data_IF_158573180604
#
_entry.id   IF_158573180604
#
_cell.length_a   1.000
_cell.length_b   1.000
_cell.length_c   1.000
_cell.angle_alpha   90.00
_cell.angle_beta   90.00
_cell.angle_gamma   90.00
#
_symmetry.space_group_name_H-M   'P 1'
#
loop_
_entity.id
_entity.type
_entity.pdbx_description
1 polymer ?
#
# COMPACT_ATOMS: atom_id res chain seq x y z
N UNK A 1 38.41 -12.10 -0.57
CA UNK A 1 37.96 -10.59 -0.89
C UNK A 1 35.97 -10.80 -1.44
N UNK A 2 35.53 -11.11 -0.61
CA UNK A 2 33.69 -11.14 -0.91
C UNK A 2 33.01 -9.81 -0.90
N UNK A 3 32.87 -9.35 -1.74
CA UNK A 3 32.05 -8.43 -2.00
C UNK A 3 30.52 -8.64 -1.91
N UNK A 4 29.72 -9.18 -0.58
CA UNK A 4 28.64 -9.41 -0.79
C UNK A 4 27.70 -8.11 -0.69
N UNK A 5 26.70 -8.00 -1.68
CA UNK A 5 26.23 -7.19 -2.33
C UNK A 5 25.01 -6.18 -0.32
N UNK A 6 25.62 -5.54 0.03
CA UNK A 6 24.71 -4.64 0.53
C UNK A 6 23.42 -4.56 1.09
N UNK A 7 22.85 -5.44 0.86
CA UNK A 7 20.96 -5.57 1.40
C UNK A 7 21.02 -6.56 2.75
N UNK A 8 21.84 -7.75 2.92
CA UNK A 8 22.00 -7.96 3.91
C UNK A 8 22.39 -7.13 5.06
N UNK A 9 24.00 -6.90 5.04
CA UNK A 9 24.08 -6.03 6.12
C UNK A 9 23.59 -4.41 6.51
N UNK A 10 22.84 -4.14 5.67
CA UNK A 10 21.69 -3.23 6.12
C UNK A 10 20.66 -3.77 6.86
N UNK A 11 20.21 -5.09 6.94
CA UNK A 11 19.04 -5.11 7.85
C UNK A 11 19.91 -5.99 8.67
N UNK A 12 21.64 -6.14 9.00
CA UNK A 12 21.95 -7.05 10.01
C UNK A 12 21.82 -6.07 11.36
N UNK A 13 22.15 -4.05 11.18
CA UNK A 13 22.38 -3.36 11.55
C UNK A 13 20.80 -2.39 11.93
N UNK A 14 19.90 -3.11 11.76
CA UNK A 14 18.33 -2.52 12.12
C UNK A 14 18.40 -3.32 13.62
N UNK A 15 17.49 -2.14 14.62
CA UNK A 15 16.85 -2.94 15.61
C UNK A 15 15.93 -3.54 15.38
N UNK A 16 15.14 -4.92 16.11
CA UNK A 16 13.95 -5.25 15.86
C UNK A 16 12.89 -4.53 15.81
N UNK A 17 12.78 -3.46 16.15
CA UNK A 17 11.58 -2.30 15.99
C UNK A 17 12.01 -1.89 14.45
N UNK A 18 12.41 -1.54 13.95
CA UNK A 18 13.13 -1.27 12.82
C UNK A 18 12.60 -2.13 11.65
N UNK A 19 13.43 -3.20 12.06
CA UNK A 19 12.87 -4.04 11.30
C UNK A 19 11.11 -4.42 10.96
N UNK A 20 10.08 -4.98 12.52
CA UNK A 20 9.10 -4.41 12.41
C UNK A 20 8.24 -3.56 11.68
N UNK A 21 8.91 -2.33 11.75
CA UNK A 21 8.55 -1.24 10.97
C UNK A 21 8.61 -1.10 9.16
N UNK A 22 9.51 -1.64 9.03
CA UNK A 22 10.01 -1.99 7.63
C UNK A 22 8.56 -3.00 6.76
N UNK A 23 8.60 -4.33 7.74
CA UNK A 23 7.77 -5.44 7.71
C UNK A 23 5.93 -4.75 7.40
N UNK A 24 5.78 -3.71 8.21
CA UNK A 24 4.51 -3.29 8.34
C UNK A 24 4.39 -2.50 7.14
N UNK A 25 5.16 -1.99 7.10
CA UNK A 25 5.77 -0.61 5.63
C UNK A 25 5.28 -1.44 4.30
N UNK A 26 6.01 -2.96 4.04
CA UNK A 26 6.08 -3.42 2.69
C UNK A 26 4.56 -4.41 3.02
N UNK A 27 4.12 -4.86 3.93
CA UNK A 27 2.79 -5.19 4.01
C UNK A 27 2.12 -4.09 3.40
N UNK A 28 1.89 -2.83 3.99
CA UNK A 28 0.78 -1.78 3.52
C UNK A 28 1.05 -1.26 2.25
N UNK A 29 2.26 -0.97 1.84
CA UNK A 29 2.48 -0.92 0.61
C UNK A 29 1.76 -2.01 -0.63
N UNK A 30 2.03 -3.08 -0.29
CA UNK A 30 1.75 -4.59 -1.15
C UNK A 30 0.14 -4.30 -1.20
N UNK A 31 -0.92 -3.87 -0.12
CA UNK A 31 -2.09 -3.63 -0.12
C UNK A 31 -2.38 -2.82 -0.31
N UNK A 32 -2.01 -1.66 -0.59
CA UNK A 32 -2.15 -0.03 -1.25
C UNK A 32 -2.01 -1.03 -2.69
N UNK A 33 -1.07 -1.08 -3.42
CA UNK A 33 -1.21 -1.13 -5.04
C UNK A 33 -2.23 -2.44 -5.26
N UNK A 34 -2.81 -3.75 -4.39
CA UNK A 34 -3.78 -4.63 -4.79
C UNK A 34 -5.04 -3.67 -4.91
N UNK A 35 -5.36 -2.43 -4.09
CA UNK A 35 -6.19 -1.87 -4.03
C UNK A 35 -6.34 -1.14 -5.02
N UNK A 36 -5.31 -0.43 -5.24
CA UNK A 36 -5.32 0.53 -6.74
C UNK A 36 -5.35 0.05 -8.00
N UNK A 37 -4.75 -1.16 -8.08
CA UNK A 37 -5.38 -2.27 -9.21
C UNK A 37 -6.51 -2.21 -9.07
N UNK A 38 -7.33 -2.78 -7.99
CA UNK A 38 -8.59 -3.37 -8.14
C UNK A 38 -9.60 -1.69 -8.63
N UNK A 39 -8.88 -0.82 -7.90
CA UNK A 39 -9.83 0.60 -8.25
C UNK A 39 -9.97 0.91 -9.66
N UNK A 40 -8.81 0.79 -10.15
CA UNK A 40 -8.41 0.76 -12.23
C UNK A 40 -9.33 0.05 -12.85
N UNK A 41 -9.28 -1.55 -12.04
CA UNK A 41 -10.55 -2.11 -13.04
C UNK A 41 -12.00 -1.82 -12.63
N UNK A 42 -12.14 -1.66 -11.73
CA UNK A 42 -13.06 -1.26 -11.54
C UNK A 42 -14.05 0.30 -11.95
N UNK A 43 -13.21 1.33 -12.77
CA UNK A 43 -13.06 2.18 -13.25
C UNK A 43 -13.78 1.87 -14.66
N UNK A 44 -12.39 0.44 -15.02
CA UNK A 44 -12.71 0.40 -16.53
C UNK A 44 -13.66 -0.64 -17.40
N UNK A 45 -14.63 -1.01 -15.79
CA UNK A 45 -15.92 -2.07 -15.77
C UNK A 45 -16.88 -0.72 -15.89
N UNK A 46 -17.18 0.22 -15.13
CA UNK A 46 -17.71 1.44 -15.20
C UNK A 46 -17.72 2.44 -16.72
N UNK A 47 -16.12 2.14 -17.20
CA UNK A 47 -16.31 2.59 -18.31
C UNK A 47 -17.21 2.19 -19.99
N UNK A 48 -17.57 0.89 -19.26
CA UNK A 48 -17.97 -0.02 -20.04
C UNK A 48 -19.89 0.52 -20.66
N UNK A 49 -19.95 0.36 -22.09
CA UNK A 49 -21.09 1.10 -22.28
C UNK A 49 -22.14 -0.12 -22.23
N UNK A 50 -21.98 -1.40 -22.12
CA UNK A 50 -23.12 -2.66 -21.95
C UNK A 50 -23.30 -2.79 -20.49
N UNK A 51 -23.19 -1.87 -18.89
CA UNK A 51 -23.75 -1.85 -17.66
C UNK A 51 -25.15 -1.79 -17.18
N UNK A 52 -25.85 -2.69 -17.19
CA UNK A 52 -27.56 -2.25 -16.50
C UNK A 52 -27.15 -1.32 -15.54
N UNK A 53 -28.40 -0.82 -15.34
CA UNK A 53 -28.09 0.18 -13.69
C UNK A 53 -27.78 -0.64 -12.61
N UNK A 54 -28.24 -1.60 -12.16
CA UNK A 54 -27.87 -2.23 -11.73
C UNK A 54 -26.55 -2.94 -11.20
N UNK A 55 -25.95 -3.19 -12.04
CA UNK A 55 -24.41 -3.56 -12.04
C UNK A 55 -23.45 -1.90 -11.76
N UNK A 56 -23.92 -1.45 -12.42
CA UNK A 56 -23.43 0.57 -12.66
C UNK A 56 -23.41 0.48 -10.98
N UNK A 57 -25.01 0.42 -10.61
CA UNK A 57 -25.03 0.52 -8.86
C UNK A 57 -23.91 -0.21 -8.40
N UNK A 58 -24.11 -1.35 -7.82
CA UNK A 58 -22.71 -2.15 -7.78
C UNK A 58 -21.26 -2.09 -7.57
N UNK A 59 -20.75 -1.33 -9.19
CA UNK A 59 -20.02 -1.23 -8.86
C UNK A 59 -19.26 0.46 -8.74
N UNK A 60 -20.06 1.53 -8.06
CA UNK A 60 -19.87 2.32 -8.04
C UNK A 60 -19.99 1.74 -6.00
N UNK A 61 -20.44 1.35 -5.86
CA UNK A 61 -20.54 0.76 -4.03
C UNK A 61 -19.18 0.05 -3.71
N UNK A 62 -18.86 -0.55 -4.51
CA UNK A 62 -17.25 -1.24 -4.73
C UNK A 62 -16.17 -0.49 -4.70
N UNK A 63 -16.68 0.75 -5.53
CA UNK A 63 -15.58 1.76 -5.60
C UNK A 63 -15.48 2.34 -4.72
N UNK A 64 -16.18 2.76 -3.67
CA UNK A 64 -16.76 3.95 -2.45
C UNK A 64 -15.89 2.77 -1.15
N UNK A 65 -16.10 1.70 -1.11
CA UNK A 65 -15.56 0.99 -0.27
C UNK A 65 -13.94 0.50 -0.49
N UNK A 66 -13.32 0.49 -1.53
CA UNK A 66 -12.38 0.15 -2.42
C UNK A 66 -11.66 1.64 -1.53
N UNK A 67 -11.95 2.78 -2.22
CA UNK A 67 -11.46 3.95 -1.61
C UNK A 67 -11.64 4.51 -0.11
N UNK A 68 -12.41 3.68 0.18
CA UNK A 68 -12.16 3.80 2.37
C UNK A 68 -11.57 2.84 2.79
N UNK A 69 -11.16 1.77 2.49
CA UNK A 69 -9.95 0.90 2.44
C UNK A 69 -8.97 1.38 2.12
N UNK A 70 -8.84 1.90 1.32
CA UNK A 70 -7.23 2.65 0.85
C UNK A 70 -6.61 3.76 1.51
N UNK A 71 -7.82 4.43 1.99
CA UNK A 71 -7.58 5.47 3.28
C UNK A 71 -7.40 5.06 4.82
N UNK A 72 -7.91 4.23 5.03
CA UNK A 72 -8.03 3.13 6.16
C UNK A 72 -6.16 2.86 6.20
N UNK A 73 -5.98 2.11 5.07
CA UNK A 73 -4.75 1.59 5.17
C UNK A 73 -3.46 2.61 4.94
N UNK A 74 -3.84 3.83 4.44
CA UNK A 74 -2.97 4.94 4.11
C UNK A 74 -2.79 5.50 5.58
N UNK A 75 -3.49 5.37 6.36
CA UNK A 75 -3.23 6.21 7.62
C UNK A 75 -2.06 4.76 8.81
N UNK A 76 -2.43 3.69 8.44
CA UNK A 76 -1.21 2.85 9.07
C UNK A 76 -0.39 2.59 8.29
N UNK A 77 0.09 2.61 7.22
CA UNK A 77 1.13 2.97 6.43
C UNK A 77 1.90 4.37 6.78
N UNK A 78 1.07 5.34 6.74
CA UNK A 78 1.60 6.87 7.18
C UNK A 78 2.37 6.54 9.24
N UNK A 79 1.02 6.45 9.56
CA UNK A 79 1.59 5.96 10.76
C UNK A 79 2.71 5.02 11.41
N UNK A 80 2.96 4.08 10.76
CA UNK A 80 4.51 2.87 10.34
C UNK A 80 5.52 3.30 9.74
N UNK A 81 5.78 4.77 9.00
CA UNK A 81 6.53 6.04 8.74
C UNK A 81 6.84 6.78 9.82
N UNK A 82 6.77 7.18 10.82
CA UNK A 82 6.79 7.69 11.89
C UNK A 82 6.88 9.38 11.45
N UNK A 83 7.10 10.16 12.67
CA UNK A 83 7.20 11.64 12.24
C UNK A 83 8.72 12.26 11.15
N UNK A 84 8.61 13.04 10.55
CA UNK A 84 9.89 13.53 9.76
C UNK A 84 10.71 13.47 10.30
N UNK A 85 11.23 13.34 11.82
CA UNK A 85 12.49 13.19 12.16
C UNK A 85 12.82 11.75 12.11
N UNK A 86 11.92 10.85 12.17
CA UNK A 86 12.16 9.32 11.80
C UNK A 86 12.56 9.50 10.77
N UNK A 87 11.81 9.89 9.72
CA UNK A 87 12.17 9.49 8.39
C UNK A 87 13.65 10.39 7.76
N UNK A 88 14.39 11.26 8.31
CA UNK A 88 15.73 11.23 8.07
C UNK A 88 16.53 10.72 8.23
N UNK A 89 16.22 9.48 9.66
CA UNK A 89 17.56 8.77 9.52
C UNK A 89 17.57 7.36 8.61
N UNK A 90 16.57 7.25 7.76
CA UNK A 90 16.50 6.75 6.79
C UNK A 90 16.72 6.50 5.13
N UNK A 91 16.79 8.25 4.77
CA UNK A 91 17.54 8.67 3.62
C UNK A 91 19.09 8.94 4.28
#
# INVERSE_FOLDING_TARGET
>A
MVKKDSITDILDHLSEEELNRIMILKSGLEDLNLILQEIEETYQLLSGVNLTEKERKHQKLRLLSLERYMAELNQKVNTAMGTEEGKKKLS
#
